data_IF_128256010681
#
_entry.id   IF_128256010681
#
_cell.length_a   1.000
_cell.length_b   1.000
_cell.length_c   1.000
_cell.angle_alpha   90.00
_cell.angle_beta   90.00
_cell.angle_gamma   90.00
#
_symmetry.space_group_name_H-M   'P 1'
#
loop_
_entity.id
_entity.type
_entity.pdbx_description
1 polymer ?
#
# COMPACT_ATOMS: atom_id res chain seq x y z
N UNK A 1 -58.09 -40.00 -11.70
CA UNK A 1 -58.82 -41.25 -10.83
C UNK A 1 -58.22 -41.37 -9.52
N UNK A 2 -58.67 -40.86 -7.99
CA UNK A 2 -58.32 -42.11 -6.68
C UNK A 2 -57.34 -42.45 -6.24
N UNK A 3 -57.05 -41.19 -5.28
CA UNK A 3 -57.16 -41.56 -3.66
C UNK A 3 -56.50 -42.20 -3.30
N UNK A 4 -56.16 -42.61 -1.62
CA UNK A 4 -55.98 -41.59 -0.81
C UNK A 4 -55.10 -42.57 0.27
N UNK A 5 -54.73 -41.51 1.72
CA UNK A 5 -54.53 -42.17 3.08
C UNK A 5 -52.80 -42.19 3.56
N UNK A 6 -52.28 -41.27 4.19
CA UNK A 6 -52.50 -40.28 5.09
C UNK A 6 -51.62 -41.80 6.40
N UNK A 7 -50.91 -41.67 7.19
CA UNK A 7 -51.10 -41.29 9.10
C UNK A 7 -49.62 -40.80 9.31
N UNK A 8 -50.10 -39.79 10.09
CA UNK A 8 -49.47 -39.20 11.28
C UNK A 8 -48.77 -39.82 11.98
N UNK A 9 -47.50 -38.79 12.17
CA UNK A 9 -46.83 -38.48 13.49
C UNK A 9 -46.08 -37.90 14.17
N UNK A 10 -47.22 -36.51 14.78
CA UNK A 10 -46.73 -35.75 15.42
C UNK A 10 -45.77 -36.29 16.70
N UNK A 11 -44.60 -35.69 16.78
CA UNK A 11 -43.71 -35.39 17.81
C UNK A 11 -43.00 -33.88 18.14
N UNK A 12 -44.40 -33.52 18.98
CA UNK A 12 -43.95 -31.95 19.48
C UNK A 12 -42.90 -32.31 20.97
N UNK A 13 -41.54 -32.01 20.26
CA UNK A 13 -40.86 -31.79 21.36
C UNK A 13 -40.62 -30.36 21.94
N UNK A 14 -41.51 -30.04 22.85
CA UNK A 14 -41.68 -28.77 23.81
C UNK A 14 -40.13 -28.93 24.17
N UNK A 15 -39.25 -28.13 24.07
CA UNK A 15 -38.17 -27.80 24.85
C UNK A 15 -39.24 -26.61 26.06
N UNK A 16 -38.75 -27.45 27.27
CA UNK A 16 -39.08 -26.43 28.74
C UNK A 16 -37.53 -25.93 28.25
N UNK A 17 -38.04 -24.02 28.31
CA UNK A 17 -36.63 -23.13 28.88
C UNK A 17 -37.14 -23.20 30.06
N UNK A 18 -36.12 -23.41 30.53
CA UNK A 18 -35.94 -23.19 32.44
C UNK A 18 -35.48 -21.92 32.69
N UNK A 19 -36.53 -21.20 33.23
CA UNK A 19 -36.45 -19.83 33.19
C UNK A 19 -36.18 -20.25 34.90
N UNK A 20 -34.42 -19.79 34.99
CA UNK A 20 -33.92 -19.35 36.18
C UNK A 20 -34.12 -18.00 37.19
N UNK A 21 -34.45 -18.88 38.35
CA UNK A 21 -35.55 -17.42 39.12
C UNK A 21 -34.32 -16.18 39.53
N UNK A 22 -34.85 -15.16 38.97
CA UNK A 22 -34.38 -14.13 39.32
C UNK A 22 -34.69 -13.21 40.57
N UNK A 23 -33.00 -13.46 41.54
CA UNK A 23 -32.82 -12.97 42.76
C UNK A 23 -32.55 -11.99 42.48
N UNK A 24 -33.62 -10.63 43.23
CA UNK A 24 -33.43 -9.24 43.12
C UNK A 24 -32.37 -8.84 44.48
N UNK A 25 -30.75 -9.63 44.54
CA UNK A 25 -30.06 -8.64 45.06
C UNK A 25 -28.68 -9.44 44.93
N UNK A 26 -28.15 -8.63 44.14
CA UNK A 26 -26.14 -9.85 44.01
C UNK A 26 -25.90 -8.34 43.88
N UNK A 27 -25.26 -7.40 44.61
CA UNK A 27 -24.21 -6.67 44.25
C UNK A 27 -23.36 -6.82 44.29
N UNK A 28 -22.88 -7.72 43.04
CA UNK A 28 -21.49 -7.93 43.00
C UNK A 28 -20.52 -6.70 42.61
N UNK A 29 -19.16 -6.35 42.99
CA UNK A 29 -18.49 -5.54 42.52
C UNK A 29 -18.49 -5.51 41.28
N UNK A 30 -18.84 -3.95 40.97
CA UNK A 30 -18.32 -4.11 39.18
C UNK A 30 -16.65 -3.76 39.36
N UNK A 31 -16.32 -5.32 39.23
CA UNK A 31 -15.09 -4.98 38.49
C UNK A 31 -15.39 -4.92 36.64
N UNK A 32 -14.86 -3.36 36.70
CA UNK A 32 -14.92 -2.70 35.40
C UNK A 32 -13.66 -3.65 35.12
N UNK A 33 -14.42 -4.42 33.40
CA UNK A 33 -13.52 -5.07 32.76
C UNK A 33 -13.03 -4.00 31.82
N UNK A 34 -11.21 -4.24 31.91
CA UNK A 34 -10.80 -2.84 31.12
C UNK A 34 -11.17 -2.56 29.68
N UNK A 35 -11.49 -1.79 29.16
CA UNK A 35 -11.92 -0.96 28.32
C UNK A 35 -10.76 -1.72 26.85
N UNK A 36 -10.60 -2.64 26.54
CA UNK A 36 -9.50 -3.63 25.81
C UNK A 36 -8.12 -2.62 25.57
N UNK A 37 -7.65 -2.39 26.03
CA UNK A 37 -6.57 -0.93 26.23
C UNK A 37 -5.61 -1.70 24.81
N UNK A 38 -4.79 -0.93 24.21
CA UNK A 38 -4.11 -1.02 23.15
C UNK A 38 -2.91 -1.31 24.02
N UNK A 39 -1.70 -2.10 22.94
CA UNK A 39 -0.64 -2.17 24.07
C UNK A 39 0.18 -1.23 24.00
N UNK A 40 0.18 -0.31 23.63
CA UNK A 40 1.22 1.24 23.95
C UNK A 40 0.28 1.93 25.44
N UNK A 41 -1.02 1.96 25.79
CA UNK A 41 -1.22 2.35 26.80
C UNK A 41 -0.96 1.14 27.81
N UNK A 42 -1.53 -0.24 27.29
CA UNK A 42 -0.88 -1.31 28.44
C UNK A 42 0.49 -1.10 28.70
N UNK A 43 1.78 -0.97 28.11
CA UNK A 43 3.16 -0.47 28.55
C UNK A 43 2.85 0.96 29.28
N UNK A 44 2.15 1.86 28.87
CA UNK A 44 2.08 3.27 29.88
C UNK A 44 1.69 3.16 31.50
N UNK A 45 0.80 2.43 31.59
CA UNK A 45 0.24 1.87 32.58
C UNK A 45 0.48 1.02 33.46
N UNK A 46 1.89 0.18 33.07
CA UNK A 46 2.45 -0.99 33.54
C UNK A 46 4.18 -0.22 34.15
N UNK A 47 4.53 1.03 34.04
CA UNK A 47 5.02 1.85 34.34
C UNK A 47 5.31 2.20 35.71
N UNK A 48 6.52 2.56 36.37
CA UNK A 48 6.58 2.54 37.81
C UNK A 48 6.41 4.12 38.14
N UNK A 49 6.07 4.09 39.16
CA UNK A 49 5.55 5.71 39.84
C UNK A 49 6.01 5.85 40.61
N UNK A 50 6.74 6.87 40.59
CA UNK A 50 7.25 7.71 39.83
C UNK A 50 8.23 7.02 38.72
N UNK A 51 8.11 7.82 37.11
CA UNK A 51 8.80 7.36 36.32
C UNK A 51 10.46 7.92 36.27
N UNK A 52 11.16 6.65 36.22
CA UNK A 52 12.44 7.12 36.71
C UNK A 52 13.26 8.31 35.44
N UNK A 53 14.08 8.81 35.46
CA UNK A 53 14.62 10.20 34.91
C UNK A 53 15.81 9.19 33.90
N UNK A 54 15.17 9.73 32.57
CA UNK A 54 15.93 9.37 31.38
C UNK A 54 14.97 8.26 30.88
N UNK A 55 14.45 7.30 31.18
CA UNK A 55 13.18 6.23 31.18
C UNK A 55 12.25 6.40 30.09
N UNK A 56 12.38 5.77 28.54
CA UNK A 56 11.23 6.45 27.70
C UNK A 56 10.08 5.81 28.18
N UNK A 57 9.25 6.84 27.87
CA UNK A 57 7.97 6.73 27.88
C UNK A 57 7.47 6.63 26.58
N UNK A 58 6.39 5.50 25.74
CA UNK A 58 5.98 5.26 24.34
C UNK A 58 4.98 6.43 24.54
N UNK A 59 4.60 7.31 23.35
CA UNK A 59 3.31 7.43 22.91
C UNK A 59 2.51 7.29 22.76
N UNK A 60 1.28 7.16 22.80
CA UNK A 60 0.04 6.42 22.32
C UNK A 60 -1.02 7.45 22.03
N UNK A 61 -1.80 6.78 21.05
CA UNK A 61 -3.28 7.46 20.22
C UNK A 61 -4.35 6.83 21.52
N UNK A 62 -5.66 7.77 20.65
CA UNK A 62 -6.58 7.42 21.56
C UNK A 62 -7.20 6.53 21.76
N UNK A 63 -6.76 5.20 21.36
CA UNK A 63 -7.42 3.85 21.07
C UNK A 63 -6.45 2.90 22.09
N UNK A 64 -5.39 3.39 21.98
CA UNK A 64 -3.89 2.90 22.83
C UNK A 64 -3.19 1.96 22.53
N UNK A 65 -2.76 2.39 20.90
CA UNK A 65 -2.11 2.06 19.92
C UNK A 65 -0.31 2.86 19.96
N UNK A 66 0.20 2.61 19.48
CA UNK A 66 1.51 3.29 19.70
C UNK A 66 0.92 4.88 18.04
N UNK A 67 1.64 5.63 18.37
CA UNK A 67 2.05 6.62 18.00
C UNK A 67 3.11 5.95 16.68
N UNK A 68 2.69 6.84 14.98
CA UNK A 68 3.58 6.29 14.15
C UNK A 68 4.90 6.68 14.43
N UNK A 69 5.26 7.66 14.48
CA UNK A 69 6.27 8.61 15.30
C UNK A 69 6.41 8.25 17.35
N UNK A 70 7.68 7.97 17.26
CA UNK A 70 7.90 7.81 19.00
C UNK A 70 8.91 8.91 18.96
N UNK A 71 9.15 10.20 19.84
CA UNK A 71 10.29 10.49 20.54
C UNK A 71 10.59 10.84 21.70
N UNK A 72 11.74 10.13 22.17
CA UNK A 72 12.52 10.16 23.61
C UNK A 72 12.43 11.47 23.78
N UNK A 73 11.80 11.65 25.27
CA UNK A 73 12.07 13.28 25.58
C UNK A 73 13.11 13.35 26.49
N UNK A 74 13.95 12.49 26.97
CA UNK A 74 15.31 12.15 27.78
C UNK A 74 16.21 12.56 26.81
N UNK A 75 16.35 12.13 25.26
CA UNK A 75 17.63 12.20 24.42
C UNK A 75 17.01 13.19 23.32
N UNK A 76 15.78 13.42 23.24
CA UNK A 76 15.44 14.12 21.57
C UNK A 76 15.61 13.58 20.66
N UNK A 77 15.63 12.60 20.53
CA UNK A 77 15.79 11.36 19.62
C UNK A 77 14.16 11.23 19.04
N UNK A 78 14.54 10.99 17.92
CA UNK A 78 12.55 10.55 16.98
C UNK A 78 12.92 9.00 16.32
N UNK A 79 11.65 8.32 16.00
CA UNK A 79 11.83 7.32 15.58
C UNK A 79 10.33 7.07 15.30
N UNK A 80 10.35 6.33 13.61
CA UNK A 80 9.27 5.34 13.61
C UNK A 80 8.89 4.29 14.15
N UNK A 81 7.85 3.69 14.78
CA UNK A 81 7.26 1.83 14.86
C UNK A 81 6.31 1.51 14.47
N UNK A 82 6.21 0.22 14.44
CA UNK A 82 4.70 -0.29 13.41
C UNK A 82 3.75 0.05 14.89
N UNK A 83 2.59 0.13 14.77
CA UNK A 83 1.81 1.12 15.43
C UNK A 83 0.84 -0.48 16.21
N UNK A 84 1.00 -1.04 15.95
CA UNK A 84 0.46 -2.25 16.79
C UNK A 84 1.55 -3.08 17.46
N UNK A 85 2.74 -3.56 17.58
CA UNK A 85 3.62 -3.49 18.33
C UNK A 85 5.00 -2.71 19.19
N UNK A 86 4.87 -1.61 18.12
CA UNK A 86 6.15 -0.81 19.18
C UNK A 86 7.27 -1.18 18.68
N UNK A 87 7.63 -1.49 17.62
CA UNK A 87 8.85 -2.33 17.28
C UNK A 87 9.23 -0.97 16.24
N UNK A 88 10.35 -0.61 16.66
CA UNK A 88 11.27 0.72 16.09
C UNK A 88 11.56 -0.39 14.76
N UNK A 89 11.36 0.81 13.33
CA UNK A 89 11.64 0.84 12.17
C UNK A 89 12.73 0.74 11.80
N UNK A 90 13.90 0.07 11.20
CA UNK A 90 15.41 0.53 10.99
C UNK A 90 15.61 1.69 9.78
N UNK A 91 16.62 2.86 10.21
CA UNK A 91 16.89 3.74 9.33
C UNK A 91 15.87 5.00 9.67
N UNK A 92 14.99 4.96 10.56
CA UNK A 92 13.69 6.12 10.92
C UNK A 92 14.38 6.89 11.74
N UNK A 93 15.21 6.53 12.24
CA UNK A 93 16.12 7.42 13.87
C UNK A 93 16.58 8.71 13.33
N UNK A 94 15.83 9.98 14.05
CA UNK A 94 16.62 11.25 13.27
C UNK A 94 16.93 11.34 15.05
N UNK A 95 17.99 12.30 15.12
CA UNK A 95 19.17 12.92 16.13
C UNK A 95 18.24 14.40 16.58
N UNK A 96 18.33 15.13 17.37
CA UNK A 96 17.33 16.09 17.99
C UNK A 96 18.26 17.30 17.25
N UNK A 97 17.35 18.06 16.97
CA UNK A 97 17.31 18.97 15.58
C UNK A 97 17.26 19.15 14.44
N UNK A 98 17.27 17.61 13.89
CA UNK A 98 16.62 17.57 12.44
C UNK A 98 14.86 16.70 12.21
N UNK A 99 14.93 17.40 10.92
CA UNK A 99 13.28 17.13 11.19
C UNK A 99 13.00 15.44 10.95
N UNK A 100 12.10 15.14 11.63
CA UNK A 100 11.59 13.51 12.22
C UNK A 100 11.30 13.00 10.85
N UNK A 101 11.85 12.16 10.28
CA UNK A 101 11.18 10.89 9.26
C UNK A 101 9.45 11.27 9.00
N UNK A 102 8.68 10.76 8.16
CA UNK A 102 7.66 10.87 8.35
C UNK A 102 7.25 9.47 8.40
N UNK A 103 6.74 9.01 9.28
CA UNK A 103 6.18 7.90 10.23
C UNK A 103 4.32 7.30 8.98
N UNK A 104 4.33 8.45 8.27
CA UNK A 104 2.90 7.51 7.76
C UNK A 104 3.30 6.94 6.73
N UNK A 105 4.17 6.22 6.51
CA UNK A 105 4.50 5.69 5.15
C UNK A 105 4.35 4.09 5.61
N UNK A 106 4.21 3.33 4.19
CA UNK A 106 4.21 1.76 4.93
C UNK A 106 5.53 1.63 4.47
N UNK A 107 5.68 0.30 5.48
CA UNK A 107 7.42 -0.08 5.96
C UNK A 107 7.57 -1.62 5.12
N UNK A 108 5.78 -1.92 4.30
CA UNK A 108 6.18 -3.19 3.36
C UNK A 108 4.90 -3.10 2.40
N UNK A 109 5.27 -3.33 1.11
CA UNK A 109 4.04 -3.94 0.38
C UNK A 109 2.84 -4.59 0.73
N UNK A 110 1.96 -3.24 0.60
CA UNK A 110 0.23 -3.88 0.20
C UNK A 110 0.40 -4.95 0.16
N UNK A 111 -1.09 -5.42 0.47
CA UNK A 111 -1.35 -6.59 -0.13
C UNK A 111 -1.33 -7.05 -1.79
N UNK A 112 -0.96 -7.79 -2.38
CA UNK A 112 -0.77 -8.01 -3.83
C UNK A 112 0.05 -7.31 -4.45
N UNK A 113 0.91 -6.61 -3.80
CA UNK A 113 1.89 -5.53 -4.06
C UNK A 113 3.05 -6.19 -4.32
N UNK A 114 4.42 -5.96 -5.83
CA UNK A 114 5.06 -7.00 -5.57
C UNK A 114 6.24 -5.83 -5.38
N UNK A 115 7.46 -6.39 -4.35
CA UNK A 115 8.32 -5.64 -3.66
C UNK A 115 9.79 -5.60 -5.02
N UNK A 116 10.13 -4.69 -5.30
CA UNK A 116 11.52 -4.18 -5.72
C UNK A 116 12.38 -3.09 -4.98
N UNK A 117 13.63 -3.23 -4.64
CA UNK A 117 14.24 -2.09 -4.42
C UNK A 117 13.56 -1.32 -2.82
N UNK A 118 13.66 -0.10 -3.04
CA UNK A 118 12.82 1.03 -2.21
C UNK A 118 11.22 1.09 -2.38
N UNK A 119 10.68 0.05 -3.72
CA UNK A 119 9.43 0.80 -4.26
C UNK A 119 8.51 -0.89 -4.47
N UNK A 120 7.52 -0.09 -4.50
CA UNK A 120 6.26 -1.54 -4.41
C UNK A 120 5.40 -1.43 -5.78
N UNK A 121 5.28 -2.00 -6.50
CA UNK A 121 4.67 -2.21 -7.78
C UNK A 121 3.38 -3.16 -8.04
N UNK A 122 2.33 -2.88 -8.76
CA UNK A 122 0.93 -3.66 -8.69
C UNK A 122 0.96 -3.68 -10.34
N UNK A 123 0.85 -4.69 -11.37
CA UNK A 123 0.35 -4.48 -12.31
C UNK A 123 -1.42 -4.80 -12.35
N UNK A 124 -1.36 -3.76 -13.46
CA UNK A 124 -3.10 -4.27 -13.56
C UNK A 124 -3.50 -4.49 -14.77
N UNK A 125 -4.33 -5.50 -15.57
CA UNK A 125 -4.32 -6.28 -16.19
C UNK A 125 -5.95 -5.74 -17.14
N UNK A 126 -6.18 -4.64 -16.26
CA UNK A 126 -7.55 -3.81 -17.11
C UNK A 126 -7.13 -3.04 -18.02
N UNK A 127 -7.18 -3.55 -19.14
CA UNK A 127 -6.71 -1.99 -20.16
C UNK A 127 -7.18 -0.85 -20.11
N UNK A 128 -6.69 0.37 -19.59
CA UNK A 128 -7.07 1.89 -19.78
C UNK A 128 -6.49 2.70 -20.70
N UNK A 129 -6.61 3.94 -20.66
CA UNK A 129 -6.18 5.48 -21.43
C UNK A 129 -4.81 5.44 -20.88
N UNK A 130 -3.72 6.35 -20.73
CA UNK A 130 -2.67 6.29 -19.92
C UNK A 130 -3.28 7.39 -18.81
N UNK A 131 -4.01 8.90 -19.23
CA UNK A 131 -4.17 9.57 -17.96
C UNK A 131 -5.47 8.49 -17.13
N UNK A 132 -6.64 7.51 -17.97
CA UNK A 132 -7.04 6.72 -16.93
C UNK A 132 -6.36 5.88 -16.28
N UNK A 133 -5.46 5.34 -16.48
CA UNK A 133 -4.51 4.59 -15.86
C UNK A 133 -3.69 5.16 -14.52
N UNK A 134 -3.12 6.28 -14.97
CA UNK A 134 -2.40 7.71 -13.61
C UNK A 134 -3.54 7.70 -12.34
N UNK A 135 -4.75 8.03 -13.22
CA UNK A 135 -5.50 8.21 -11.82
C UNK A 135 -6.44 7.15 -11.28
N UNK A 136 -6.10 5.75 -11.70
CA UNK A 136 -6.36 4.27 -11.33
C UNK A 136 -4.74 4.81 -10.00
N UNK A 137 -3.53 4.53 -10.29
CA UNK A 137 -2.28 4.32 -9.45
C UNK A 137 -2.86 5.88 -8.69
N UNK A 138 -3.01 6.80 -8.59
CA UNK A 138 -2.85 7.69 -7.76
C UNK A 138 -3.98 7.46 -6.81
N UNK A 139 -5.13 7.03 -6.94
CA UNK A 139 -6.25 6.82 -6.53
C UNK A 139 -5.97 5.02 -5.38
N UNK A 140 -4.70 4.91 -5.63
CA UNK A 140 -4.13 3.82 -4.90
C UNK A 140 -2.59 3.91 -4.07
N UNK A 141 -2.75 5.26 -4.18
CA UNK A 141 -1.79 6.23 -3.39
C UNK A 141 -0.27 6.57 -4.21
N UNK A 142 -0.63 5.77 -5.54
CA UNK A 142 0.42 5.25 -5.86
C UNK A 142 0.65 6.15 -7.44
N UNK A 143 2.08 6.10 -8.24
CA UNK A 143 1.75 6.74 -9.64
C UNK A 143 1.90 5.77 -11.10
N UNK A 144 1.66 5.98 -11.92
CA UNK A 144 2.06 5.03 -12.94
C UNK A 144 3.62 5.10 -12.79
N UNK A 145 4.77 3.87 -12.89
CA UNK A 145 5.43 3.14 -13.03
C UNK A 145 6.68 3.92 -13.60
N UNK A 146 7.94 4.18 -12.99
CA UNK A 146 8.95 5.05 -13.02
C UNK A 146 9.88 3.49 -13.43
N UNK A 147 10.85 3.99 -13.98
CA UNK A 147 12.30 2.88 -13.71
C UNK A 147 13.53 3.77 -14.11
N UNK A 148 14.37 3.64 -13.29
CA UNK A 148 15.58 4.00 -13.26
C UNK A 148 16.62 2.85 -13.43
N UNK A 149 17.02 1.52 -13.32
CA UNK A 149 17.74 0.37 -13.69
C UNK A 149 17.39 -0.10 -14.81
N UNK A 150 18.70 -0.71 -15.06
CA UNK A 150 18.09 -1.82 -16.03
C UNK A 150 17.07 -2.89 -15.33
N UNK A 151 17.85 -2.98 -13.82
CA UNK A 151 17.37 -4.34 -12.65
C UNK A 151 16.08 -4.15 -12.54
N UNK A 152 15.40 -2.48 -12.73
CA UNK A 152 14.21 -2.30 -12.29
C UNK A 152 13.08 -2.64 -13.85
N UNK A 153 13.83 -2.43 -14.91
CA UNK A 153 13.37 -2.24 -16.23
C UNK A 153 12.76 -4.07 -16.33
N UNK A 154 13.78 -5.23 -16.03
CA UNK A 154 13.83 -6.04 -16.60
C UNK A 154 12.41 -7.17 -15.16
N UNK A 155 12.58 -6.54 -13.88
CA UNK A 155 11.95 -6.79 -12.99
C UNK A 155 10.46 -6.09 -13.55
N UNK A 156 10.27 -5.35 -13.72
CA UNK A 156 9.08 -4.93 -14.73
C UNK A 156 7.91 -5.87 -15.53
N UNK A 157 9.05 -6.47 -16.41
CA UNK A 157 8.61 -7.34 -17.45
C UNK A 157 8.66 -8.63 -17.07
N UNK A 158 9.18 -8.83 -15.85
CA UNK A 158 8.81 -10.04 -15.29
C UNK A 158 7.27 -9.94 -14.68
N UNK A 159 6.93 -8.86 -13.86
CA UNK A 159 5.93 -8.58 -13.48
C UNK A 159 4.49 -8.82 -14.26
N UNK A 160 4.52 -7.67 -15.94
CA UNK A 160 3.79 -7.71 -16.72
C UNK A 160 3.47 -9.02 -17.36
N UNK A 161 4.53 -10.15 -17.25
CA UNK A 161 4.52 -11.31 -17.96
C UNK A 161 2.92 -12.07 -17.90
N UNK A 162 2.56 -12.55 -18.86
CA UNK A 162 1.13 -12.74 -18.85
C UNK A 162 0.97 -14.30 -18.53
N UNK A 163 -0.32 -15.06 -18.54
CA UNK A 163 -0.26 -16.44 -17.72
C UNK A 163 0.66 -17.31 -19.39
N UNK A 164 0.08 -16.76 -21.01
CA UNK A 164 0.62 -17.12 -21.55
C UNK A 164 1.88 -17.02 -22.70
N UNK A 165 2.65 -16.26 -21.24
CA UNK A 165 4.61 -16.10 -21.74
C UNK A 165 4.09 -14.84 -22.58
N UNK A 166 3.18 -14.60 -22.69
CA UNK A 166 2.89 -12.98 -23.69
C UNK A 166 3.51 -11.55 -22.86
N UNK A 167 4.45 -10.80 -23.58
CA UNK A 167 4.27 -9.27 -22.65
C UNK A 167 3.75 -8.24 -23.08
N UNK A 168 2.40 -8.11 -22.86
CA UNK A 168 1.28 -7.06 -23.46
C UNK A 168 2.34 -5.90 -23.29
N UNK A 169 1.88 -5.36 -24.37
CA UNK A 169 2.15 -3.76 -24.36
C UNK A 169 1.64 -2.99 -22.99
N UNK A 170 2.25 -2.49 -22.24
CA UNK A 170 1.99 -1.53 -21.06
C UNK A 170 2.72 -0.41 -20.68
N UNK A 171 1.75 0.19 -20.09
CA UNK A 171 2.07 1.88 -19.40
C UNK A 171 3.15 2.08 -18.39
N UNK A 172 3.50 2.93 -19.20
CA UNK A 172 4.54 3.44 -17.46
C UNK A 172 4.18 4.40 -17.71
N UNK A 173 4.58 5.58 -16.45
CA UNK A 173 4.15 6.81 -16.00
C UNK A 173 5.42 8.00 -16.55
N UNK A 174 5.86 7.54 -17.99
CA UNK A 174 6.69 8.32 -18.83
C UNK A 174 5.81 9.36 -19.54
N UNK A 175 5.60 10.75 -19.84
CA UNK A 175 5.10 11.22 -20.76
C UNK A 175 5.76 12.30 -21.06
N UNK A 176 5.64 13.09 -22.40
CA UNK A 176 6.48 14.07 -23.21
C UNK A 176 5.35 15.46 -22.62
N UNK A 177 6.26 16.25 -21.84
CA UNK A 177 5.64 17.61 -21.16
C UNK A 177 4.82 18.43 -22.27
N UNK A 178 5.64 18.96 -22.94
CA UNK A 178 5.40 20.06 -24.48
C UNK A 178 6.11 19.03 -25.56
N UNK A 179 6.16 19.77 -26.82
CA UNK A 179 6.43 19.46 -28.08
C UNK A 179 7.37 19.58 -28.63
N UNK A 180 8.12 19.21 -27.56
CA UNK A 180 10.10 19.32 -27.37
C UNK A 180 10.79 18.06 -27.08
N UNK A 181 10.14 16.64 -26.98
CA UNK A 181 10.66 15.79 -27.12
C UNK A 181 11.78 15.58 -25.77
N UNK A 182 10.80 15.86 -24.43
CA UNK A 182 11.61 16.14 -23.08
C UNK A 182 10.83 15.57 -22.46
N UNK A 183 11.18 14.03 -21.92
CA UNK A 183 10.40 12.94 -21.40
C UNK A 183 10.43 13.42 -19.57
N UNK A 184 9.90 13.18 -19.08
CA UNK A 184 9.47 13.67 -17.66
C UNK A 184 8.54 11.85 -16.84
N UNK A 185 8.84 11.61 -15.78
CA UNK A 185 8.62 10.83 -14.99
C UNK A 185 7.03 11.60 -14.45
N UNK A 186 5.85 11.27 -14.27
CA UNK A 186 4.88 11.68 -13.40
C UNK A 186 4.60 11.73 -11.70
N UNK A 187 5.88 10.56 -11.20
CA UNK A 187 6.16 10.65 -10.05
C UNK A 187 6.97 11.73 -9.73
N UNK A 188 7.38 12.66 -10.51
CA UNK A 188 8.31 13.33 -10.35
C UNK A 188 9.90 13.13 -9.76
N UNK A 189 10.08 11.85 -10.34
CA UNK A 189 11.21 11.24 -10.14
C UNK A 189 12.21 11.45 -11.51
N UNK A 190 13.60 11.68 -11.38
CA UNK A 190 14.55 12.54 -12.17
C UNK A 190 14.58 10.95 -13.84
N UNK A 191 14.44 11.35 -15.15
CA UNK A 191 14.44 10.70 -15.94
C UNK A 191 15.99 10.44 -16.25
N UNK A 192 16.70 9.18 -15.47
CA UNK A 192 17.95 9.00 -15.17
C UNK A 192 18.16 8.10 -16.25
N UNK A 193 17.42 7.21 -16.88
CA UNK A 193 17.30 5.97 -17.08
C UNK A 193 16.75 6.27 -18.32
N UNK A 194 17.13 5.23 -19.68
CA UNK A 194 16.67 5.26 -20.83
C UNK A 194 16.50 3.64 -21.69
N UNK A 195 15.86 2.85 -22.07
CA UNK A 195 15.25 1.80 -22.74
C UNK A 195 14.89 1.72 -23.85
N UNK A 196 14.75 2.84 -24.52
CA UNK A 196 14.27 2.94 -25.51
C UNK A 196 14.29 2.15 -26.68
N UNK A 197 13.09 1.68 -27.76
CA UNK A 197 13.51 0.45 -29.21
C UNK A 197 14.24 1.42 -30.25
N UNK A 198 13.65 2.47 -30.48
CA UNK A 198 14.74 3.65 -31.11
C UNK A 198 14.30 5.35 -30.11
N UNK A 199 15.38 5.58 -30.22
CA UNK A 199 15.29 7.24 -29.52
C UNK A 199 15.07 8.17 -31.19
N UNK A 200 13.67 8.63 -30.38
CA UNK A 200 13.45 9.63 -31.34
C UNK A 200 14.56 11.08 -31.89
N UNK A 201 15.06 10.66 -32.81
CA UNK A 201 15.83 12.28 -33.31
C UNK A 201 15.03 12.98 -33.41
N UNK A 202 15.33 14.58 -33.02
CA UNK A 202 14.64 15.86 -32.99
C UNK A 202 14.69 16.35 -34.34
N UNK A 203 15.40 15.24 -35.47
CA UNK A 203 15.42 15.90 -37.03
C UNK A 203 14.24 15.41 -37.70
N UNK A 204 13.70 14.44 -36.97
CA UNK A 204 12.56 13.39 -37.65
C UNK A 204 11.27 14.18 -37.74
N UNK A 205 11.08 15.23 -38.51
CA UNK A 205 10.31 16.02 -38.61
C UNK A 205 8.68 15.25 -37.86
N UNK A 206 8.60 14.65 -38.42
CA UNK A 206 6.74 13.68 -38.29
C UNK A 206 5.80 13.34 -37.04
N UNK A 207 6.58 13.76 -36.05
CA UNK A 207 6.01 12.68 -35.27
C UNK A 207 5.47 13.43 -33.73
N UNK A 208 5.36 15.02 -33.63
CA UNK A 208 5.63 15.91 -32.72
C UNK A 208 4.06 15.74 -31.94
N UNK A 209 3.25 14.26 -31.79
CA UNK A 209 2.35 14.32 -30.60
C UNK A 209 2.51 14.03 -29.38
N UNK A 210 1.70 14.08 -28.43
CA UNK A 210 1.48 13.59 -27.41
C UNK A 210 1.92 12.10 -27.15
N UNK A 211 3.50 12.07 -26.29
CA UNK A 211 3.52 10.68 -27.05
C UNK A 211 3.94 9.87 -24.91
N UNK A 212 2.88 8.98 -24.93
CA UNK A 212 3.36 8.20 -23.71
C UNK A 212 3.74 7.13 -23.92
N UNK A 213 4.45 6.25 -22.82
CA UNK A 213 5.57 5.70 -22.82
C UNK A 213 5.00 4.25 -22.11
N UNK A 214 5.10 3.72 -23.16
CA UNK A 214 4.97 2.15 -23.28
C UNK A 214 6.12 1.08 -23.21
N UNK A 215 5.90 0.29 -22.58
CA UNK A 215 7.23 -0.89 -22.16
C UNK A 215 6.81 -2.27 -23.03
N UNK A 216 7.77 -3.01 -23.27
CA UNK A 216 7.54 -4.62 -24.23
C UNK A 216 7.39 -4.57 -25.61
N UNK A 217 7.74 -3.00 -26.18
CA UNK A 217 8.11 -3.14 -27.58
C UNK A 217 9.03 -3.99 -27.74
N UNK A 218 8.14 -4.87 -29.08
CA UNK A 218 9.44 -6.15 -29.55
C UNK A 218 9.81 -7.24 -29.30
N UNK A 219 10.51 -7.75 -30.21
CA UNK A 219 11.51 -8.80 -29.63
C UNK A 219 12.26 -8.60 -28.60
N UNK A 220 12.95 -7.52 -28.18
CA UNK A 220 13.59 -6.95 -27.35
C UNK A 220 12.69 -6.57 -26.32
N UNK A 221 11.39 -6.25 -26.35
CA UNK A 221 11.21 -5.89 -24.99
C UNK A 221 10.67 -4.25 -24.47
N UNK A 222 11.81 -3.44 -25.38
CA UNK A 222 12.10 -2.02 -25.41
C UNK A 222 10.61 -0.92 -25.34
N UNK A 223 11.12 -0.10 -24.67
CA UNK A 223 10.41 1.33 -24.65
C UNK A 223 9.94 1.71 -25.77
N UNK A 224 8.70 2.28 -26.61
CA UNK A 224 7.80 2.76 -27.35
C UNK A 224 7.44 3.89 -26.85
N UNK A 225 7.28 4.96 -27.90
CA UNK A 225 6.06 5.97 -27.40
C UNK A 225 4.46 4.96 -28.17
N UNK A 226 3.42 5.85 -27.35
CA UNK A 226 2.69 5.40 -28.04
C UNK A 226 1.19 6.75 -27.88
N UNK A 227 0.44 6.65 -28.61
CA UNK A 227 -0.68 7.55 -28.46
C UNK A 227 -1.49 7.38 -26.97
N UNK A 228 -1.53 8.53 -26.80
CA UNK A 228 -2.20 8.39 -24.77
C UNK A 228 -3.75 8.17 -24.69
N UNK A 229 -4.25 7.85 -26.22
CA UNK A 229 -5.62 7.45 -25.89
C UNK A 229 -5.53 5.91 -26.38
N UNK A 230 -4.51 5.08 -26.55
CA UNK A 230 -4.23 3.45 -26.32
C UNK A 230 -4.97 2.89 -25.07
N UNK A 231 -5.33 2.10 -25.35
CA UNK A 231 -5.80 1.01 -23.81
C UNK A 231 -4.87 0.11 -23.80
N UNK A 232 -4.49 0.42 -22.67
CA UNK A 232 -3.29 -1.20 -22.36
C UNK A 232 -3.25 -0.84 -20.54
N UNK A 233 -2.59 -2.42 -20.62
CA UNK A 233 -2.56 -3.02 -19.23
C UNK A 233 -1.48 -1.70 -18.41
N UNK A 234 -1.32 -1.47 -17.27
CA UNK A 234 -0.37 -0.79 -16.52
C UNK A 234 0.16 -1.08 -15.29
N UNK A 235 1.43 -0.37 -14.72
CA UNK A 235 2.06 -0.50 -13.23
C UNK A 235 1.79 0.23 -13.12
N UNK A 236 1.69 0.30 -11.66
CA UNK A 236 1.73 1.33 -10.39
C UNK A 236 2.87 0.83 -9.75
N UNK A 237 3.16 2.26 -9.13
CA UNK A 237 4.41 1.88 -8.15
C UNK A 237 4.08 3.27 -6.86
N UNK A 238 4.56 2.75 -5.78
CA UNK A 238 4.54 3.33 -4.90
C UNK A 238 5.98 3.33 -4.06
N UNK A 239 6.67 4.36 -3.72
CA UNK A 239 7.74 3.85 -2.61
C UNK A 239 7.66 3.58 -0.86
N UNK A 240 8.42 2.72 -1.00
CA UNK A 240 8.28 2.58 0.68
C UNK A 240 9.68 3.16 1.57
N UNK A 241 9.51 3.61 2.15
CA UNK A 241 10.37 4.83 2.87
C UNK A 241 11.04 3.68 3.98
N UNK A 242 12.43 3.61 4.23
CA UNK A 242 13.05 2.83 5.40
C UNK A 242 13.35 3.99 6.03
#
# INVERSE_FOLDING_TARGET
>A
MKWLSVSLALCSLLALSRAVPFHPNSTSPVHDTPRQMGHCAYIVHDLPVPVPIGMFVPQCDASGNFLPQQCSGSTGYCWCVDVLTGEKIPGTETPPGVIPVSCDMEYHCPYDWSHFGKRCYYFVDSPKTWVEAESYCLFEGANLASIHSEEECHFIQSLTKAHSHDFPLTWLGGHNAVHSCFWMWNDGTKFDFDNWHKKMNMDDEMEKTECCLKINYGYNLKWHYASCNETLPFVCSKMIYY
#
